data_IF_684843077890
#
_entry.id   IF_684843077890
#
_cell.length_a   1.000
_cell.length_b   1.000
_cell.length_c   1.000
_cell.angle_alpha   90.00
_cell.angle_beta   90.00
_cell.angle_gamma   90.00
#
_symmetry.space_group_name_H-M   'P 1'
#
loop_
_entity.id
_entity.type
_entity.pdbx_description
1 polymer ?
#
# COMPACT_ATOMS: atom_id res chain seq x y z
N UNK A 1 11.19 4.84 -21.07
CA UNK A 1 11.61 4.44 -19.44
C UNK A 1 10.36 5.96 -19.11
N UNK A 2 9.30 6.10 -19.43
CA UNK A 2 8.21 6.73 -18.56
C UNK A 2 7.08 6.22 -17.32
N UNK A 3 7.60 5.00 -17.53
CA UNK A 3 6.59 4.42 -16.38
C UNK A 3 7.06 4.22 -14.86
N UNK A 4 8.27 4.54 -14.77
CA UNK A 4 8.97 4.81 -13.73
C UNK A 4 8.89 6.68 -13.08
N UNK A 5 8.47 7.53 -13.57
CA UNK A 5 8.19 8.26 -12.76
C UNK A 5 6.60 8.85 -12.95
N UNK A 6 5.64 8.08 -13.22
CA UNK A 6 4.26 8.75 -13.46
C UNK A 6 3.66 6.99 -13.79
N UNK A 7 2.78 7.04 -12.66
CA UNK A 7 1.86 5.32 -12.73
C UNK A 7 0.67 5.72 -13.02
N UNK A 8 0.37 6.75 -13.66
CA UNK A 8 -1.05 7.17 -14.81
C UNK A 8 -1.48 8.66 -14.08
N UNK A 9 -2.81 9.19 -14.34
CA UNK A 9 -3.24 10.39 -14.23
C UNK A 9 -2.49 10.98 -13.02
N UNK A 10 -3.18 10.15 -11.63
CA UNK A 10 -2.76 10.53 -10.08
C UNK A 10 -1.01 9.88 -9.49
N UNK A 11 -0.55 9.16 -10.37
CA UNK A 11 0.31 8.62 -9.60
C UNK A 11 0.44 7.17 -8.92
N UNK A 12 -0.79 7.13 -8.38
CA UNK A 12 -0.82 6.26 -7.47
C UNK A 12 -1.54 4.44 -7.91
N UNK A 13 -1.76 4.97 -9.39
CA UNK A 13 -2.52 3.41 -9.71
C UNK A 13 -2.00 2.39 -9.72
N UNK A 14 -0.11 1.98 -9.93
CA UNK A 14 0.19 1.17 -9.76
C UNK A 14 0.64 0.84 -8.26
N UNK A 15 0.63 1.74 -6.93
CA UNK A 15 0.46 1.28 -5.58
C UNK A 15 -0.76 1.10 -5.46
N UNK A 16 -1.97 1.31 -5.78
CA UNK A 16 -3.43 0.91 -5.94
C UNK A 16 -3.45 -0.56 -5.91
N UNK A 17 -2.87 -0.94 -7.75
CA UNK A 17 -2.81 -2.18 -7.97
C UNK A 17 -2.12 -2.91 -7.05
N UNK A 18 -0.78 -2.51 -6.61
CA UNK A 18 -0.50 -3.69 -5.52
C UNK A 18 -0.75 -3.98 -4.42
N UNK A 19 -1.34 -2.76 -3.46
CA UNK A 19 -2.30 -2.97 -2.67
C UNK A 19 -3.49 -3.91 -2.75
N UNK A 20 -4.12 -3.77 -3.64
CA UNK A 20 -5.24 -4.72 -3.93
C UNK A 20 -5.05 -6.03 -4.19
N UNK A 21 -3.52 -6.28 -5.18
CA UNK A 21 -3.32 -7.67 -5.74
C UNK A 21 -2.10 -8.45 -4.64
N UNK A 22 -1.80 -7.54 -4.00
CA UNK A 22 -0.99 -8.37 -2.68
C UNK A 22 -1.59 -9.70 -1.82
N UNK A 23 -2.13 -9.15 -1.37
CA UNK A 23 -2.56 -10.40 -0.57
C UNK A 23 -2.85 -12.05 -1.00
N UNK A 24 -3.12 -11.84 -2.10
CA UNK A 24 -3.15 -13.24 -3.59
C UNK A 24 -1.28 -13.84 -3.38
N UNK A 25 -1.30 -12.72 -3.50
CA UNK A 25 0.79 -13.59 -2.98
C UNK A 25 1.40 -13.47 -2.54
N UNK A 26 0.91 -13.28 -0.86
CA UNK A 26 1.12 -13.03 0.40
C UNK A 26 0.77 -14.41 0.98
N UNK A 27 1.66 -14.91 1.94
CA UNK A 27 1.30 -16.15 3.00
C UNK A 27 0.59 -15.16 3.92
N UNK A 28 -0.41 -15.65 5.05
CA UNK A 28 -0.86 -14.84 5.68
C UNK A 28 -0.18 -15.49 7.31
N UNK A 29 0.51 -15.23 8.26
CA UNK A 29 0.52 -13.74 8.43
C UNK A 29 1.92 -12.79 7.17
N UNK A 30 1.05 -11.78 6.45
CA UNK A 30 2.46 -11.66 5.77
C UNK A 30 2.81 -9.70 5.72
N UNK A 31 3.61 -9.32 4.84
CA UNK A 31 3.43 -8.00 5.64
C UNK A 31 4.10 -7.48 3.78
N UNK A 32 3.57 -5.83 3.71
CA UNK A 32 3.34 -5.16 2.65
C UNK A 32 4.21 -3.48 2.79
N UNK A 33 5.53 -3.52 2.64
CA UNK A 33 6.62 -2.20 2.27
C UNK A 33 6.44 -1.35 1.28
N UNK A 34 5.76 -0.45 1.42
CA UNK A 34 5.64 0.64 0.07
C UNK A 34 6.28 1.68 0.19
N UNK A 35 7.13 1.96 -0.83
CA UNK A 35 8.26 3.06 -0.86
C UNK A 35 7.21 3.99 -1.63
N UNK A 36 7.43 5.25 -1.08
CA UNK A 36 6.58 6.76 -1.87
C UNK A 36 6.87 8.00 -1.51
N UNK A 37 6.51 9.22 -1.95
CA UNK A 37 6.67 10.71 -1.82
C UNK A 37 6.22 10.68 -0.24
N UNK A 38 6.81 11.60 0.43
CA UNK A 38 6.06 11.90 2.28
C UNK A 38 4.96 12.13 2.08
N UNK A 39 4.36 12.88 1.10
CA UNK A 39 2.78 13.36 1.13
C UNK A 39 2.12 12.24 0.85
N UNK A 40 2.68 11.21 0.37
CA UNK A 40 1.68 10.08 -0.37
C UNK A 40 1.13 8.91 1.16
N UNK A 41 1.96 9.55 2.33
CA UNK A 41 1.71 8.60 3.49
C UNK A 41 0.29 8.45 4.24
N UNK A 42 -0.29 9.55 4.28
CA UNK A 42 -1.82 9.28 4.86
C UNK A 42 -2.71 8.75 3.93
N UNK A 43 -2.45 8.90 2.44
CA UNK A 43 -3.85 8.56 1.60
C UNK A 43 -3.30 7.19 1.02
N UNK A 44 -2.06 6.00 1.54
CA UNK A 44 -1.74 5.02 1.20
C UNK A 44 -2.67 4.30 2.58
N UNK A 45 -1.89 5.01 3.68
CA UNK A 45 -2.86 4.03 4.90
C UNK A 45 -4.04 4.07 5.09
N UNK A 46 -4.80 5.00 4.37
CA UNK A 46 -6.34 5.13 4.44
C UNK A 46 -6.65 3.97 3.21
N UNK A 47 -6.21 4.05 2.13
CA UNK A 47 -5.97 2.82 0.66
C UNK A 47 -5.89 1.56 1.78
N UNK A 48 -4.68 1.00 2.15
CA UNK A 48 -4.31 -0.18 2.89
C UNK A 48 -5.65 -0.23 4.11
N UNK A 49 -5.77 0.35 4.76
CA UNK A 49 -6.96 0.01 5.50
C UNK A 49 -8.51 -0.53 4.91
N UNK A 50 -8.70 0.30 3.87
CA UNK A 50 -9.93 0.06 3.07
C UNK A 50 -9.75 -1.44 1.96
N UNK A 51 -8.35 -1.50 2.41
CA UNK A 51 -8.42 -3.61 1.65
C UNK A 51 -8.07 -3.83 2.48
N UNK A 52 -8.35 -4.27 3.67
CA UNK A 52 -8.45 -4.90 4.76
C UNK A 52 -7.38 -5.16 5.63
N UNK A 53 -6.37 -4.52 4.94
CA UNK A 53 -4.62 -4.16 5.68
C UNK A 53 -4.84 -4.09 7.05
N UNK A 54 -4.02 -4.28 7.98
CA UNK A 54 -3.75 -4.11 9.46
C UNK A 54 -2.48 -3.35 9.69
N UNK A 55 -2.35 -2.37 10.66
CA UNK A 55 -0.98 -1.81 11.20
C UNK A 55 -0.20 -0.96 10.23
N UNK A 56 -1.27 -0.38 9.37
CA UNK A 56 -1.05 0.36 8.22
C UNK A 56 -0.25 2.24 8.91
N UNK A 57 0.69 2.17 8.62
CA UNK A 57 1.31 2.98 9.14
C UNK A 57 3.01 3.72 8.39
N UNK A 58 3.13 5.23 8.14
CA UNK A 58 4.18 5.32 7.99
C UNK A 58 5.57 5.41 8.71
N UNK A 59 6.64 4.99 8.07
CA UNK A 59 8.27 5.14 8.95
C UNK A 59 9.04 5.92 8.52
N UNK A 60 9.63 6.58 9.34
CA UNK A 60 10.49 7.55 9.06
C UNK A 60 12.01 7.28 8.61
N UNK A 61 12.49 7.99 7.41
CA UNK A 61 13.85 7.65 7.23
C UNK A 61 14.98 8.50 8.30
N UNK A 62 15.87 8.47 8.36
CA UNK A 62 17.41 8.84 9.16
C UNK A 62 17.39 10.22 8.95
N UNK A 63 16.92 11.17 8.05
CA UNK A 63 15.99 12.53 8.11
C UNK A 63 14.80 12.65 8.99
N UNK A 64 13.82 11.66 9.34
CA UNK A 64 13.19 12.17 9.75
C UNK A 64 11.88 12.07 8.82
N UNK A 65 12.09 12.12 7.47
CA UNK A 65 10.67 12.32 6.71
C UNK A 65 9.85 10.96 6.61
N UNK A 66 8.81 10.72 6.51
CA UNK A 66 8.55 9.60 5.85
C UNK A 66 8.69 8.62 4.38
N UNK A 67 9.34 8.03 4.20
CA UNK A 67 9.89 7.61 3.15
C UNK A 67 9.32 6.33 2.09
N UNK A 68 8.10 5.53 3.40
CA UNK A 68 7.71 4.67 3.51
C UNK A 68 6.03 4.51 4.37
N UNK A 69 5.25 3.12 3.42
CA UNK A 69 4.34 2.80 4.80
C UNK A 69 4.25 0.96 4.76
N UNK A 70 3.91 1.21 5.62
CA UNK A 70 3.79 -0.30 5.75
C UNK A 70 2.82 -0.66 6.05
N UNK A 71 2.02 -2.38 5.68
CA UNK A 71 1.15 -2.89 6.52
C UNK A 71 1.39 -4.36 6.81
N UNK A 72 0.32 -5.22 7.60
CA UNK A 72 0.03 -6.63 7.77
C UNK A 72 -0.98 -6.38 6.73
N UNK A 73 -0.85 -8.46 6.47
CA UNK A 73 -2.08 -9.15 5.71
C UNK A 73 -2.38 -10.51 6.85
N UNK A 74 -3.47 -10.35 7.53
CA UNK A 74 -3.42 -11.31 8.69
C UNK A 74 -4.57 -12.79 7.90
N UNK A 75 -4.42 -12.78 7.02
CA UNK A 75 -5.73 -13.53 5.83
C UNK A 75 -7.10 -13.45 6.45
N UNK A 76 -7.53 -12.07 6.58
CA UNK A 76 -8.99 -11.88 6.40
C UNK A 76 -9.10 -11.50 5.32
N UNK A 77 -10.44 -12.48 4.80
CA UNK A 77 -10.35 -12.01 3.48
C UNK A 77 -11.74 -11.11 3.35
N UNK A 78 -11.49 -9.96 2.63
CA UNK A 78 -12.76 -8.80 2.31
C UNK A 78 -13.47 -9.73 1.25
N UNK A 79 -14.78 -9.62 1.44
CA UNK A 79 -15.78 -10.02 0.80
C UNK A 79 -15.69 -9.52 -0.71
N UNK A 80 -15.40 -10.36 -1.18
CA UNK A 80 -15.70 -10.30 -2.52
C UNK A 80 -17.30 -10.11 -3.06
N UNK A 81 -17.64 -8.29 -3.32
CA UNK A 81 -18.95 -8.66 -3.81
C UNK A 81 -18.60 -8.34 -5.21
N UNK A 82 -19.04 -10.06 -5.66
CA UNK A 82 -19.44 -9.96 -7.17
C UNK A 82 -20.96 -9.61 -7.33
N UNK A 83 -20.96 -8.48 -8.11
CA UNK A 83 -22.24 -8.11 -8.73
C UNK A 83 -21.66 -8.86 -9.89
#
# INVERSE_FOLDING_TARGET
>A
PRQSLVSGPTGLEALCRIIKESPHWLRAPGWLILEHAHDQARTLATLLRANGWQDAAGYPDVGGETQGTFAAWLGHPVPIHRG
#
